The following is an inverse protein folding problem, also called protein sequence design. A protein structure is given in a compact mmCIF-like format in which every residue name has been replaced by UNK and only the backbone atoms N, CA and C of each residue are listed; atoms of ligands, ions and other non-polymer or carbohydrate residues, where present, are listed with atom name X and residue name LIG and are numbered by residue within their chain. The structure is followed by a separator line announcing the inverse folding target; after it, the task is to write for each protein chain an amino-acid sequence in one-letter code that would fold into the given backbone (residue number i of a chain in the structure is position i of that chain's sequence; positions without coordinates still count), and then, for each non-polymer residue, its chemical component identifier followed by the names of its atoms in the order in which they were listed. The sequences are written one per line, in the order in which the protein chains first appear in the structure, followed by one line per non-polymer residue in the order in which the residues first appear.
data_IF_641064853199
#
_entry.id   IF_641064853199
#
_cell.length_a   1.000
_cell.length_b   1.000
_cell.length_c   1.000
_cell.angle_alpha   90.00
_cell.angle_beta   90.00
_cell.angle_gamma   90.00
#
_symmetry.space_group_name_H-M   'P 1'
#
loop_
_entity.id
_entity.type
_entity.pdbx_description
1 polymer ?
#
# COMPACT_ATOMS: atom_id res chain seq x y z
N UNK A 1 -20.93 -1.07 3.51
CA UNK A 1 -20.49 -2.63 2.81
C UNK A 1 -20.90 -2.45 1.60
N UNK A 2 -19.63 -2.62 0.67
CA UNK A 2 -20.25 -2.62 -1.38
C UNK A 2 -19.53 -3.95 -1.65
N UNK A 3 -20.11 -4.29 -3.02
CA UNK A 3 -19.80 -5.48 -3.74
C UNK A 3 -18.71 -4.72 -4.73
N UNK A 4 -17.50 -5.72 -4.64
CA UNK A 4 -16.52 -5.41 -5.31
C UNK A 4 -15.71 -6.44 -5.93
N UNK A 5 -15.56 -6.45 -7.21
CA UNK A 5 -14.61 -7.63 -7.97
C UNK A 5 -13.48 -7.70 -7.50
N UNK A 6 -12.51 -8.50 -7.50
CA UNK A 6 -10.87 -8.87 -7.53
C UNK A 6 -10.55 -7.22 -8.39
N UNK A 7 -10.83 -6.97 -9.61
CA UNK A 7 -10.36 -6.23 -10.33
C UNK A 7 -10.94 -4.76 -9.88
N UNK A 8 -11.71 -4.31 -9.00
CA UNK A 8 -11.82 -2.93 -7.57
C UNK A 8 -10.80 -3.08 -6.86
N UNK A 9 -10.82 -4.12 -6.30
CA UNK A 9 -9.73 -4.01 -5.30
C UNK A 9 -8.34 -3.69 -5.42
N UNK A 10 -8.02 -4.00 -6.97
CA UNK A 10 -6.45 -4.50 -6.81
C UNK A 10 -5.98 -2.95 -7.74
N UNK A 11 -7.22 -1.95 -8.42
CA UNK A 11 -7.67 -0.93 -8.79
C UNK A 11 -7.13 -0.01 -7.98
N UNK A 12 -8.07 -0.05 -6.61
CA UNK A 12 -8.13 0.91 -5.81
C UNK A 12 -7.04 0.98 -4.51
N UNK A 13 -6.67 -0.45 -4.76
CA UNK A 13 -4.61 -0.29 -3.81
C UNK A 13 -3.86 0.34 -4.80
N UNK A 14 -3.96 0.15 -6.00
CA UNK A 14 -3.15 0.57 -6.92
C UNK A 14 -3.40 2.54 -7.21
N UNK A 15 -4.58 2.82 -6.87
CA UNK A 15 -4.91 4.10 -6.92
C UNK A 15 -4.29 4.51 -5.62
N UNK A 16 -4.71 4.22 -4.41
CA UNK A 16 -4.03 4.40 -3.05
C UNK A 16 -2.28 4.35 -3.09
N UNK A 17 -1.39 3.54 -3.60
CA UNK A 17 -0.03 3.94 -3.99
C UNK A 17 0.29 4.66 -5.07
N UNK A 18 -0.45 5.21 -5.65
CA UNK A 18 -0.54 6.26 -6.84
C UNK A 18 -0.84 7.97 -5.67
N UNK A 19 -1.36 7.66 -4.77
CA UNK A 19 -1.51 9.10 -4.04
C UNK A 19 -0.90 8.97 -3.05
N UNK A 20 -0.30 7.98 -2.48
CA UNK A 20 0.95 7.47 -1.61
C UNK A 20 2.24 8.07 -1.94
N UNK A 21 2.47 7.55 -3.48
CA UNK A 21 3.74 8.46 -4.24
C UNK A 21 3.65 9.64 -4.21
N UNK A 22 2.67 10.13 -4.91
CA UNK A 22 2.28 11.79 -5.08
C UNK A 22 2.89 12.40 -3.89
N UNK A 23 2.25 12.25 -2.45
CA UNK A 23 2.16 12.71 -1.44
C UNK A 23 4.09 12.84 -0.65
N UNK A 24 4.46 12.02 -1.04
CA UNK A 24 5.85 11.57 -0.05
C UNK A 24 7.06 12.50 -1.11
N UNK A 25 6.58 12.58 -2.97
CA UNK A 25 7.47 13.38 -3.29
C UNK A 25 6.91 14.79 -3.26
N UNK A 26 5.47 15.03 -3.19
CA UNK A 26 5.69 16.66 -2.69
C UNK A 26 6.26 17.64 -1.16
N UNK A 27 6.40 16.11 -0.23
CA UNK A 27 6.91 16.14 0.94
C UNK A 27 8.07 16.30 0.73
N UNK A 28 8.98 15.50 -0.16
CA UNK A 28 10.29 15.56 -0.13
C UNK A 28 10.88 16.56 -0.35
N UNK A 29 9.86 17.56 -2.20
CA UNK A 29 10.31 18.64 -2.37
C UNK A 29 10.28 19.72 -1.32
N UNK A 30 9.57 19.73 -0.16
CA UNK A 30 9.18 20.96 0.94
C UNK A 30 10.16 20.79 1.96
N UNK A 31 10.73 19.22 1.96
CA UNK A 31 11.97 18.87 3.39
C UNK A 31 13.02 19.69 2.76
N UNK A 32 13.52 20.12 3.95
CA UNK A 32 14.91 21.17 4.72
C UNK A 32 15.98 20.16 4.87
N UNK A 33 15.63 18.75 5.71
CA UNK A 33 16.23 17.91 6.22
C UNK A 33 16.61 16.80 4.63
N UNK A 34 18.00 16.44 4.99
CA UNK A 34 18.30 15.61 4.48
C UNK A 34 17.97 13.95 4.28
N UNK A 35 17.75 14.12 5.74
CA UNK A 35 17.68 12.71 5.93
C UNK A 35 15.66 12.01 5.80
N UNK A 36 15.19 13.74 6.25
CA UNK A 36 13.69 13.33 5.49
C UNK A 36 13.66 12.72 4.34
N UNK A 37 14.49 13.97 3.44
CA UNK A 37 14.32 13.35 2.02
C UNK A 37 14.89 12.61 1.63
N UNK A 38 15.95 11.28 1.89
CA UNK A 38 15.89 10.29 1.71
C UNK A 38 15.15 8.91 2.09
N UNK A 39 14.36 9.31 3.07
CA UNK A 39 13.42 8.22 3.46
C UNK A 39 12.12 8.26 2.44
N UNK A 40 11.70 9.83 2.14
CA UNK A 40 10.72 10.26 1.64
C UNK A 40 10.74 9.53 -0.10
N UNK A 41 12.06 10.12 -0.52
CA UNK A 41 12.22 9.70 -1.93
C UNK A 41 12.50 7.88 -2.25
N UNK A 42 13.13 7.02 -0.62
CA UNK A 42 12.73 5.85 -0.42
C UNK A 42 11.24 5.23 -0.56
N UNK A 43 10.53 5.57 0.25
CA UNK A 43 8.92 5.57 0.40
C UNK A 43 8.16 6.01 -1.07
N UNK A 44 8.48 6.98 -1.61
CA UNK A 44 7.85 7.47 -2.94
C UNK A 44 8.28 6.24 -4.01
N UNK A 45 9.25 5.64 -4.09
CA UNK A 45 9.84 4.94 -5.08
C UNK A 45 9.26 3.56 -4.96
N UNK A 46 9.27 2.82 -3.56
CA UNK A 46 8.39 1.69 -3.04
C UNK A 46 7.15 1.96 -3.48
N UNK A 47 6.24 2.91 -3.55
CA UNK A 47 4.51 3.34 -3.93
C UNK A 47 4.72 2.97 -4.83
N UNK A 48 5.39 3.72 -5.93
CA UNK A 48 5.61 3.90 -7.58
C UNK A 48 6.01 2.48 -8.24
N UNK A 49 6.97 1.88 -7.53
CA UNK A 49 7.22 0.17 -7.72
C UNK A 49 6.01 -0.51 -7.58
N UNK A 50 4.78 -0.66 -6.29
CA UNK A 50 3.98 -1.25 -5.74
C UNK A 50 2.61 -0.89 -6.97
N UNK A 51 2.59 -0.20 -7.26
CA UNK A 51 1.45 0.71 -8.09
C UNK A 51 1.87 0.03 -9.55
N UNK A 52 3.08 0.19 -10.14
CA UNK A 52 3.39 -0.85 -11.45
C UNK A 52 3.50 -2.35 -10.72
N UNK A 53 3.39 -2.72 -9.65
CA UNK A 53 3.18 -4.05 -9.90
C UNK A 53 1.87 -4.68 -9.63
N UNK A 54 0.97 -3.98 -9.00
CA UNK A 54 -0.72 -4.25 -9.09
C UNK A 54 -1.27 -3.91 -10.73
N UNK A 55 -1.10 -2.93 -11.68
CA UNK A 55 -0.75 -3.01 -12.45
C UNK A 55 -0.65 -4.33 -13.57
N UNK A 56 0.61 -4.62 -13.90
CA UNK A 56 1.15 -5.82 -13.89
C UNK A 56 0.48 -7.28 -13.30
N UNK A 57 0.30 -7.35 -12.43
CA UNK A 57 -0.46 -8.40 -12.05
C UNK A 57 -1.92 -8.35 -12.08
N UNK A 58 -2.59 -7.03 -12.64
CA UNK A 58 -3.79 -7.15 -12.82
C UNK A 58 -3.69 -7.76 -14.39
N UNK A 59 -3.13 -7.41 -15.35
CA UNK A 59 -2.67 -8.06 -17.05
C UNK A 59 -2.47 -9.68 -16.75
N UNK A 60 -1.82 -10.11 -15.59
CA UNK A 60 -1.19 -11.50 -15.65
C UNK A 60 -2.33 -12.05 -14.85
N UNK A 61 -3.38 -11.51 -14.49
CA UNK A 61 -4.44 -12.29 -13.77
C UNK A 61 -5.65 -12.54 -14.95
N UNK A 62 -6.06 -14.06 -15.27
CA UNK A 62 -6.83 -13.78 -16.44
C UNK A 62 -8.31 -13.25 -15.93
N UNK A 63 -8.70 -12.75 -17.06
CA UNK A 63 -10.45 -12.44 -17.28
C UNK A 63 -11.43 -12.85 -15.98
N UNK A 64 -11.46 -14.12 -15.59
CA UNK A 64 -12.01 -14.88 -15.02
C UNK A 64 -12.25 -14.70 -13.80
N UNK A 65 -11.06 -14.56 -13.00
CA UNK A 65 -10.71 -14.08 -11.86
C UNK A 65 -10.92 -12.73 -11.64
N UNK A 66 -10.68 -11.80 -12.09
CA UNK A 66 -10.78 -10.20 -11.95
C UNK A 66 -12.10 -10.20 -11.41
N UNK A 67 -13.50 -10.95 -12.53
CA UNK A 67 -14.65 -11.00 -12.27
C UNK A 67 -15.30 -11.38 -10.91
N UNK A 68 -14.21 -12.07 -10.66
CA UNK A 68 -15.12 -12.78 -9.21
C UNK A 68 -15.13 -11.42 -7.95
N UNK A 69 -16.16 -11.66 -7.64
CA UNK A 69 -16.65 -10.90 -6.25
C UNK A 69 -16.00 -11.10 -5.14
N UNK A 70 -15.64 -10.25 -4.35
CA UNK A 70 -15.24 -10.49 -2.94
C UNK A 70 -16.30 -9.83 -2.39
N UNK A 71 -17.53 -10.66 -1.75
CA UNK A 71 -18.97 -10.33 -0.40
C UNK A 71 -17.92 -9.83 0.59
N UNK A 72 -18.95 -9.07 1.29
CA UNK A 72 -18.36 -8.61 2.51
C UNK A 72 -17.01 -7.37 2.56
N UNK A 73 -16.78 -6.97 1.26
CA UNK A 73 -15.33 -6.08 1.60
C UNK A 73 -15.32 -5.07 2.74
N UNK A 74 -14.56 -4.85 3.34
CA UNK A 74 -14.83 -3.62 4.44
C UNK A 74 -14.48 -2.08 3.82
N UNK A 75 -15.03 -1.04 4.59
CA UNK A 75 -14.93 0.20 4.18
C UNK A 75 -13.25 0.43 4.67
N UNK A 76 -12.78 0.62 3.33
CA UNK A 76 -11.37 1.36 3.42
C UNK A 76 -11.00 2.38 4.15
N UNK A 77 -10.07 2.36 5.05
CA UNK A 77 -9.34 3.41 5.83
C UNK A 77 -8.30 4.76 4.93
N UNK A 78 -8.07 4.24 3.52
CA UNK A 78 -7.47 4.84 3.17
C UNK A 78 -7.79 6.36 2.85
N UNK A 79 -8.47 7.16 2.82
CA UNK A 79 -9.20 8.53 3.41
C UNK A 79 -8.68 9.10 4.08
N UNK A 80 -8.71 8.36 5.37
CA UNK A 80 -8.04 8.65 6.78
C UNK A 80 -6.81 8.59 6.99
N UNK A 81 -5.99 7.67 6.29
CA UNK A 81 -4.90 7.26 6.32
C UNK A 81 -4.11 8.44 5.96
N UNK A 82 -4.64 9.03 4.46
CA UNK A 82 -3.93 10.28 3.60
C UNK A 82 -4.19 11.25 4.55
N UNK A 83 -5.21 11.48 5.36
CA UNK A 83 -5.38 12.66 5.65
C UNK A 83 -4.51 12.48 7.52
N UNK A 84 -4.11 11.72 7.93
CA UNK A 84 -2.62 11.66 8.96
C UNK A 84 -1.87 12.02 7.81
N UNK A 85 -1.43 11.20 7.18
CA UNK A 85 0.03 11.67 6.16
C UNK A 85 0.08 12.99 6.26
N UNK A 86 -1.29 13.69 5.31
CA UNK A 86 -1.01 14.87 5.14
C UNK A 86 -1.05 15.89 6.19
N UNK A 87 -1.36 15.76 7.81
CA UNK A 87 -1.29 16.61 8.98
C UNK A 87 -0.03 16.26 9.36
N UNK A 88 1.29 15.14 8.80
CA UNK A 88 2.29 14.93 9.78
C UNK A 88 3.31 16.72 9.48
N UNK A 89 3.90 16.77 10.77
CA UNK A 89 4.91 17.00 10.44
C UNK A 89 6.35 16.72 9.68
N UNK A 90 6.83 17.12 8.43
CA UNK A 90 7.84 16.93 7.28
C UNK A 90 8.70 16.90 7.98
N UNK A 91 9.64 17.74 9.03
CA UNK A 91 10.61 17.53 9.68
C UNK A 91 10.89 16.25 10.97
N UNK A 92 9.62 15.88 11.35
CA UNK A 92 9.94 14.30 12.27
C UNK A 92 9.97 13.12 11.11
N UNK A 93 10.84 12.44 11.12
CA UNK A 93 11.72 11.56 10.05
C UNK A 93 10.73 10.27 10.71
N UNK A 94 10.58 10.46 12.18
CA UNK A 94 10.05 9.01 12.65
C UNK A 94 8.73 8.94 12.89
N UNK A 95 8.19 9.82 13.15
CA UNK A 95 6.51 10.17 12.42
C UNK A 95 6.19 9.90 11.23
N UNK A 96 6.64 10.07 10.05
CA UNK A 96 6.36 9.56 8.93
C UNK A 96 6.84 7.82 8.96
N UNK A 97 7.90 7.70 8.95
CA UNK A 97 8.13 6.32 9.16
C UNK A 97 7.26 5.17 10.21
N UNK A 98 6.55 6.04 11.28
CA UNK A 98 5.63 5.35 11.71
C UNK A 98 3.99 5.36 10.73
N UNK A 99 3.94 6.41 10.57
CA UNK A 99 2.21 6.84 9.68
C UNK A 99 2.75 5.87 8.38
N UNK A 100 3.90 5.55 7.74
CA UNK A 100 4.25 4.75 6.51
C UNK A 100 4.13 3.26 6.83
N UNK A 101 4.08 2.70 7.61
CA UNK A 101 3.98 1.39 8.58
C UNK A 101 2.89 1.33 8.59
N UNK A 102 1.69 2.02 9.78
CA UNK A 102 0.54 1.89 9.86
C UNK A 102 0.11 1.96 8.22
N UNK A 103 0.03 2.20 7.30
CA UNK A 103 -0.27 2.09 5.71
C UNK A 103 0.01 0.91 5.38
N UNK A 104 1.31 0.21 5.53
CA UNK A 104 1.31 -1.04 5.29
C UNK A 104 0.63 -1.64 5.89
N UNK A 105 0.82 -2.02 7.69
CA UNK A 105 0.08 -2.65 7.82
C UNK A 105 -1.33 -2.69 7.37
N UNK A 106 -1.86 -1.50 7.00
CA UNK A 106 -3.41 -2.06 6.81
C UNK A 106 -3.33 -2.36 5.62
N UNK A 107 -2.65 -2.21 4.37
CA UNK A 107 -2.82 -2.88 3.32
C UNK A 107 -2.47 -4.63 3.00
N UNK A 108 -1.50 -4.92 4.31
CA UNK A 108 -1.33 -6.35 4.40
C UNK A 108 -2.78 -6.80 5.06
N UNK A 109 -3.67 -6.38 6.02
CA UNK A 109 -4.54 -6.62 6.77
C UNK A 109 -5.92 -6.92 5.82
N UNK A 110 -6.18 -6.05 4.98
CA UNK A 110 -7.12 -5.43 4.05
C UNK A 110 -7.10 -6.92 2.78
N UNK A 111 -5.85 -7.07 2.68
CA UNK A 111 -5.89 -8.46 1.27
C UNK A 111 -5.85 -9.70 2.19
N UNK A 112 -5.64 -9.93 3.66
CA UNK A 112 -5.82 -10.81 4.29
C UNK A 112 -7.32 -10.87 4.79
N UNK A 113 -8.10 -9.61 5.18
CA UNK A 113 -9.75 -10.07 5.30
C UNK A 113 -10.22 -10.27 4.06
N UNK A 114 -9.81 -9.72 2.69
CA UNK A 114 -9.80 -10.36 1.44
C UNK A 114 -10.31 -11.93 1.11
N UNK A 115 -8.99 -12.77 1.58
CA UNK A 115 -8.73 -13.44 1.58
C UNK A 115 -9.71 -14.77 2.26
N UNK A 116 -10.02 -14.42 3.54
CA UNK A 116 -10.83 -14.85 4.23
C UNK A 116 -12.10 -14.85 3.51
N UNK A 117 -12.84 -13.91 3.23
CA UNK A 117 -14.31 -14.05 2.50
C UNK A 117 -14.15 -14.22 0.93
N UNK A 118 -13.01 -14.82 0.50
CA UNK A 118 -13.26 -15.26 -0.86
C UNK A 118 -13.64 -16.38 -0.90
N UNK A 119 -14.59 -16.87 -2.16
CA UNK A 119 -14.80 -17.90 -2.36
C UNK A 119 -15.04 -18.86 -3.34
N UNK A 120 -13.55 -18.36 -4.13
CA UNK A 120 -13.31 -19.01 -5.14
C UNK A 120 -11.83 -19.59 -5.28
N UNK A 121 -11.29 -20.59 -5.47
CA UNK A 121 -10.15 -20.97 -5.58
C UNK A 121 -9.06 -19.93 -5.98
N UNK A 122 -9.50 -19.34 -7.19
CA UNK A 122 -8.68 -18.72 -7.78
C UNK A 122 -8.63 -17.03 -7.22
N UNK A 123 -9.88 -17.10 -6.79
CA UNK A 123 -9.59 -15.44 -5.99
C UNK A 123 -8.64 -15.70 -4.79
N UNK A 124 -8.40 -16.57 -4.14
CA UNK A 124 -7.83 -17.17 -2.74
C UNK A 124 -6.38 -17.08 -3.38
N UNK A 125 -5.97 -17.78 -4.44
CA UNK A 125 -4.74 -17.69 -4.99
C UNK A 125 -3.78 -16.21 -5.09
N UNK A 126 -5.23 -15.72 -5.98
CA UNK A 126 -4.67 -13.99 -6.30
C UNK A 126 -4.29 -13.29 -4.95
N UNK A 127 -5.09 -13.58 -4.40
CA UNK A 127 -5.44 -12.49 -2.37
C UNK A 127 -4.05 -13.02 -2.17
N UNK A 128 -3.57 -14.61 -2.23
CA UNK A 128 -2.39 -14.95 -1.14
C UNK A 128 -1.25 -14.30 -2.19
N UNK A 129 -1.29 -14.54 -3.56
CA UNK A 129 -0.23 -13.42 -3.72
C UNK A 129 0.13 -11.99 -3.57
N UNK A 130 -1.00 -11.53 -3.85
CA UNK A 130 -0.79 -9.80 -3.45
C UNK A 130 0.06 -9.76 -1.74
N UNK A 131 -0.65 -10.95 -0.62
CA UNK A 131 -0.48 -10.96 0.68
C UNK A 131 0.60 -10.74 0.68
N UNK A 132 1.70 -12.33 -0.35
CA UNK A 132 2.90 -12.39 0.18
C UNK A 132 3.83 -10.61 -0.67
N UNK A 133 3.27 -10.34 -1.72
CA UNK A 133 3.61 -9.18 -1.97
C UNK A 133 4.00 -8.28 -0.47
N UNK A 134 2.66 -7.56 -0.52
CA UNK A 134 3.07 -6.47 0.91
C UNK A 134 3.87 -6.91 1.87
N UNK A 135 3.39 -8.17 2.28
CA UNK A 135 4.21 -8.83 3.89
C UNK A 135 5.90 -8.25 3.56
N UNK A 136 6.28 -9.21 2.16
CA UNK A 136 7.75 -8.51 1.66
C UNK A 136 8.09 -7.01 1.84
N UNK A 137 7.08 -5.92 1.09
CA UNK A 137 7.35 -4.75 1.39
C UNK A 137 7.30 -4.33 2.99
N UNK A 138 6.36 -4.48 3.45
CA UNK A 138 6.02 -4.44 4.75
C UNK A 138 7.91 -4.54 5.48
N UNK A 139 8.19 -6.01 5.59
CA UNK A 139 9.42 -5.94 5.68
C UNK A 139 10.60 -5.38 5.39
N UNK A 140 10.87 -5.45 4.29
CA UNK A 140 11.56 -4.56 3.64
C UNK A 140 11.68 -2.77 4.21
N UNK A 141 10.43 -2.41 4.43
CA UNK A 141 10.25 -1.07 5.14
C UNK A 141 10.81 -0.53 6.47
N UNK A 142 10.52 -1.94 7.23
CA UNK A 142 10.57 -2.11 8.30
C UNK A 142 12.50 -2.00 8.51
N UNK A 143 13.03 -3.19 7.78
CA UNK A 143 14.25 -2.91 8.16
C UNK A 143 15.08 -1.53 7.40
N UNK A 144 14.57 -0.87 6.69
CA UNK A 144 15.25 0.44 5.55
C UNK A 144 14.80 1.78 7.23
N UNK A 145 13.54 1.65 7.79
CA UNK A 145 13.36 2.70 8.70
C UNK A 145 14.01 2.28 9.67
N UNK A 146 14.81 1.08 10.41
CA UNK A 146 15.26 0.66 11.62
C UNK A 146 17.17 1.33 11.32
N UNK A 147 17.23 0.93 9.86
CA UNK A 147 18.63 1.39 9.40
C UNK A 147 19.09 2.95 9.81
N UNK A 148 17.91 3.82 9.26
CA UNK A 148 17.25 5.30 9.06
C UNK A 148 17.85 5.82 10.31
N UNK A 149 17.29 5.13 11.60
CA UNK A 149 17.74 5.48 13.00
C UNK A 149 18.86 4.94 13.77
N UNK A 150 19.28 4.46 12.88
CA UNK A 150 21.01 3.96 13.80
C UNK A 150 21.71 4.85 12.82
N UNK A 151 21.54 6.06 12.12
CA UNK A 151 22.47 7.13 11.30
C UNK A 151 22.07 8.61 12.15
#
# INVERSE_FOLDING_TARGET
MRYKTLEDVIQEGREFHQKLGRQYAEFELLSADERASLLLDQLKRREVSMSHTLENFRDDVGEGALRTWVQFAPEGREPELLQRLRNIDISDVEAIGEVAMDIEMYLSDQYRDLLLIADTPTAKRTLERLLELEQLEEHTLSVNLYNLRDC
#
